data_IF_186690445162
#
_entry.id   IF_186690445162
#
_cell.length_a   1.000
_cell.length_b   1.000
_cell.length_c   1.000
_cell.angle_alpha   90.00
_cell.angle_beta   90.00
_cell.angle_gamma   90.00
#
_symmetry.space_group_name_H-M   'P 1'
#
loop_
_entity.id
_entity.type
_entity.pdbx_description
1 polymer ?
#
# COMPACT_ATOMS: atom_id res chain seq x y z
N UNK A 1 -21.28 3.54 -24.09
CA UNK A 1 -20.20 3.01 -23.55
C UNK A 1 -19.81 3.19 -23.23
N UNK A 2 -19.16 3.22 -23.00
CA UNK A 2 -18.58 3.42 -22.35
C UNK A 2 -18.21 2.93 -20.80
N UNK A 3 -18.57 3.22 -20.70
CA UNK A 3 -18.38 3.06 -19.30
C UNK A 3 -17.78 1.74 -18.63
N UNK A 4 -17.42 0.51 -19.49
CA UNK A 4 -16.28 -0.02 -19.39
C UNK A 4 -15.34 0.46 -18.63
N UNK A 5 -15.16 1.16 -18.27
CA UNK A 5 -13.90 1.13 -18.23
C UNK A 5 -13.50 1.22 -16.40
N UNK A 6 -14.81 1.43 -15.96
CA UNK A 6 -14.38 0.91 -14.87
C UNK A 6 -14.55 -0.32 -14.29
N UNK A 7 -15.15 -0.94 -14.69
CA UNK A 7 -14.95 -2.54 -14.54
C UNK A 7 -13.52 -2.97 -14.61
N UNK A 8 -12.97 -2.27 -15.02
CA UNK A 8 -11.15 -2.67 -15.71
C UNK A 8 -10.46 -1.70 -14.58
N UNK A 9 -10.88 -1.33 -13.71
CA UNK A 9 -9.95 -0.43 -12.46
C UNK A 9 -9.01 -1.60 -11.96
N UNK A 10 -7.71 -1.06 -12.34
CA UNK A 10 -6.44 -1.77 -11.52
C UNK A 10 -5.84 -1.05 -10.49
N UNK A 11 -5.95 -1.18 -9.21
CA UNK A 11 -5.49 -0.81 -8.11
C UNK A 11 -4.14 -0.95 -7.85
N UNK A 12 -2.83 -0.55 -7.97
CA UNK A 12 -1.62 -1.63 -7.50
C UNK A 12 -1.45 -1.00 -5.77
N UNK A 13 -0.69 -1.99 -5.26
CA UNK A 13 -0.91 -1.82 -3.66
C UNK A 13 1.18 -1.83 -4.04
N UNK A 14 2.01 -1.02 -3.60
CA UNK A 14 2.95 -1.17 -3.66
C UNK A 14 3.14 -1.47 -1.88
N UNK A 15 4.14 -2.68 -1.26
CA UNK A 15 4.15 -3.10 -0.34
C UNK A 15 5.42 -4.11 -0.15
N UNK A 16 5.71 -4.92 1.09
CA UNK A 16 6.35 -5.54 1.54
C UNK A 16 5.18 -6.36 2.77
N UNK A 17 5.51 -8.13 2.50
CA UNK A 17 4.83 -8.88 3.55
C UNK A 17 5.30 -8.56 4.62
N UNK A 18 6.41 -8.21 5.17
CA UNK A 18 6.72 -8.21 6.63
C UNK A 18 6.58 -7.02 6.92
N UNK A 19 5.79 -5.71 6.23
CA UNK A 19 5.67 -4.87 6.82
C UNK A 19 3.79 -5.30 7.41
N UNK A 20 3.73 -5.26 8.62
CA UNK A 20 2.17 -5.14 9.26
C UNK A 20 1.14 -4.44 8.68
N UNK A 21 1.50 -3.41 8.63
CA UNK A 21 0.36 -2.49 7.85
C UNK A 21 0.35 -3.33 6.30
N UNK A 22 0.89 -3.56 5.45
CA UNK A 22 0.71 -4.18 4.62
C UNK A 22 0.16 -5.42 4.22
N UNK A 23 0.76 -6.47 5.02
CA UNK A 23 0.29 -7.46 5.55
C UNK A 23 -1.30 -7.76 5.62
N UNK A 24 -1.97 -6.55 6.41
CA UNK A 24 -3.06 -6.26 6.65
C UNK A 24 -4.35 -5.97 5.59
N UNK A 25 -3.51 -5.30 4.60
CA UNK A 25 -3.90 -4.94 3.32
C UNK A 25 -4.20 -6.12 2.27
N UNK A 26 -3.34 -6.78 2.54
CA UNK A 26 -3.22 -7.65 1.50
C UNK A 26 -3.93 -9.17 1.93
N UNK A 27 -4.37 -8.98 3.65
CA UNK A 27 -5.11 -10.15 3.42
C UNK A 27 -6.83 -9.69 2.93
N UNK A 28 -7.26 -8.40 2.95
CA UNK A 28 -8.29 -7.12 2.76
C UNK A 28 -8.85 -7.28 1.45
N UNK A 29 -7.66 -7.88 0.68
CA UNK A 29 -7.64 -7.79 -1.26
C UNK A 29 -7.16 -8.97 -1.60
N UNK A 30 -7.43 -10.04 -0.34
CA UNK A 30 -7.13 -11.72 -1.54
C UNK A 30 -8.22 -12.43 -1.90
N UNK A 31 -7.71 -12.36 -3.79
CA UNK A 31 -9.00 -13.23 -4.54
C UNK A 31 -9.22 -12.09 -5.05
N UNK A 32 -9.53 -10.73 -4.53
CA UNK A 32 -10.30 -9.37 -5.40
C UNK A 32 -8.85 -9.24 -6.57
N UNK A 33 -9.84 -8.93 -7.70
CA UNK A 33 -9.07 -8.92 -8.91
C UNK A 33 -8.76 -7.49 -9.41
N UNK A 34 -9.15 -6.39 -8.64
CA UNK A 34 -9.32 -4.91 -8.26
C UNK A 34 -7.85 -4.90 -8.26
N UNK A 35 -7.19 -5.60 -7.37
CA UNK A 35 -6.22 -5.45 -7.02
C UNK A 35 -5.47 -6.27 -7.09
N UNK A 36 -3.62 -5.31 -7.15
CA UNK A 36 -2.23 -6.44 -7.86
C UNK A 36 -1.84 -6.28 -6.76
N UNK A 37 -0.95 -6.91 -5.85
CA UNK A 37 0.06 -6.57 -5.16
C UNK A 37 1.21 -6.75 -5.47
N UNK A 38 2.03 -6.01 -5.23
CA UNK A 38 3.61 -5.77 -5.93
C UNK A 38 4.76 -5.31 -4.31
N UNK A 39 5.43 -6.14 -4.49
CA UNK A 39 6.20 -6.88 -3.12
C UNK A 39 7.58 -6.10 -3.83
N UNK A 40 8.02 -5.15 -3.19
CA UNK A 40 8.83 -4.42 -3.80
C UNK A 40 10.28 -4.66 -2.92
N UNK A 41 10.19 -6.05 -2.38
CA UNK A 41 11.47 -6.83 -2.10
C UNK A 41 11.42 -8.10 -2.75
N UNK A 42 11.16 -7.85 -3.57
CA UNK A 42 10.71 -9.32 -4.42
C UNK A 42 11.66 -8.95 -5.66
N UNK A 43 11.74 -7.85 -6.15
CA UNK A 43 12.37 -8.16 -7.23
C UNK A 43 12.69 -6.21 -7.26
N UNK A 44 14.09 -6.12 -7.96
CA UNK A 44 14.71 -4.83 -7.61
C UNK A 44 13.88 -3.86 -8.81
N UNK A 45 13.48 -4.36 -9.86
CA UNK A 45 12.74 -3.05 -10.73
C UNK A 45 11.30 -2.76 -9.88
N UNK A 46 11.08 -3.70 -8.84
CA UNK A 46 9.62 -3.04 -8.11
C UNK A 46 9.90 -2.26 -7.22
N UNK A 47 11.26 -2.16 -6.68
CA UNK A 47 11.79 -1.00 -5.67
C UNK A 47 12.26 0.00 -6.44
N UNK A 48 12.42 -0.39 -7.93
CA UNK A 48 13.10 1.07 -8.33
C UNK A 48 11.65 1.84 -8.78
N UNK A 49 10.55 1.03 -9.00
CA UNK A 49 9.44 1.77 -9.31
C UNK A 49 8.72 2.65 -8.67
N UNK A 50 8.72 2.04 -7.43
CA UNK A 50 8.20 2.72 -6.24
C UNK A 50 9.09 3.58 -5.97
N UNK A 51 10.66 3.77 -5.82
CA UNK A 51 11.29 4.24 -5.35
C UNK A 51 10.72 5.89 -6.33
N UNK A 52 11.00 5.49 -7.62
CA UNK A 52 10.68 6.55 -8.81
C UNK A 52 9.48 7.31 -8.48
N UNK A 53 8.24 6.63 -7.71
CA UNK A 53 6.74 6.90 -7.48
C UNK A 53 6.87 7.98 -5.95
N UNK A 54 7.84 7.48 -5.36
CA UNK A 54 7.96 8.06 -3.84
C UNK A 54 8.67 9.56 -4.10
N UNK A 55 9.21 9.67 -4.99
CA UNK A 55 10.25 10.73 -5.16
C UNK A 55 9.51 11.84 -5.86
N UNK A 56 8.96 10.96 -6.81
CA UNK A 56 7.52 12.45 -7.36
C UNK A 56 6.33 12.72 -7.21
N UNK A 57 5.90 11.50 -6.18
CA UNK A 57 4.33 11.99 -5.74
C UNK A 57 4.32 12.64 -4.26
N UNK A 58 3.26 14.02 -4.22
CA UNK A 58 3.61 14.84 -3.09
C UNK A 58 2.63 13.69 -1.88
N UNK A 59 2.23 12.56 -2.23
CA UNK A 59 1.59 11.88 -1.66
C UNK A 59 2.49 11.16 -0.54
N UNK A 60 3.83 11.52 -0.97
CA UNK A 60 4.79 10.74 0.05
C UNK A 60 5.36 12.19 0.97
N UNK A 61 4.92 12.94 0.57
CA UNK A 61 5.69 13.81 1.27
C UNK A 61 5.47 13.96 3.12
N UNK A 62 4.63 13.55 3.87
CA UNK A 62 4.87 13.09 5.26
C UNK A 62 5.57 12.05 5.51
N UNK A 63 6.07 11.09 4.45
CA UNK A 63 6.36 9.86 4.56
C UNK A 63 7.86 10.31 4.67
N UNK A 64 8.12 11.14 3.50
CA UNK A 64 9.78 11.51 3.58
C UNK A 64 10.09 12.33 4.34
N UNK A 65 9.03 13.05 4.92
CA UNK A 65 9.48 14.15 6.37
C UNK A 65 10.03 13.09 7.49
N UNK A 66 9.58 12.53 7.72
CA UNK A 66 9.23 11.62 9.22
C UNK A 66 10.54 10.40 8.48
N UNK A 67 10.60 10.28 7.49
CA UNK A 67 11.58 8.93 7.47
C UNK A 67 11.12 7.84 7.23
N UNK A 68 10.14 7.83 6.67
CA UNK A 68 9.09 6.30 6.46
C UNK A 68 8.77 5.95 5.09
N UNK A 69 8.91 4.71 4.98
CA UNK A 69 9.34 4.12 3.84
C UNK A 69 8.05 4.86 3.00
N UNK A 70 6.57 4.56 3.13
CA UNK A 70 5.56 5.37 2.54
C UNK A 70 4.69 3.90 2.16
N UNK A 71 4.91 2.93 2.17
CA UNK A 71 4.03 1.58 1.99
C UNK A 71 2.70 1.05 3.21
N UNK A 72 2.31 0.62 3.13
CA UNK A 72 1.18 0.64 1.78
C UNK A 72 0.94 1.71 0.73
N UNK A 73 1.25 1.39 -0.52
CA UNK A 73 0.88 2.39 -1.47
C UNK A 73 -0.09 2.27 -2.39
N UNK A 74 -0.93 2.99 -2.58
CA UNK A 74 -1.78 2.60 -3.67
C UNK A 74 -1.83 3.43 -4.79
N UNK A 75 -2.07 2.56 -5.98
CA UNK A 75 -1.42 3.85 -7.28
C UNK A 75 -3.13 2.88 -8.31
N UNK A 76 -4.00 4.40 -8.06
CA UNK A 76 -5.07 4.11 -9.39
C UNK A 76 -4.83 3.68 -10.45
N UNK A 77 -5.65 3.71 -11.18
CA UNK A 77 -5.60 3.28 -12.43
C UNK A 77 -5.56 4.49 -13.52
N UNK A 78 -6.08 5.98 -12.61
CA UNK A 78 -5.93 7.43 -13.40
C UNK A 78 -4.49 7.67 -13.33
N UNK A 79 -3.83 7.17 -12.20
CA UNK A 79 -2.75 7.95 -11.82
C UNK A 79 -2.24 8.42 -10.33
N UNK A 80 -3.81 8.78 -9.77
CA UNK A 80 -3.85 8.82 -8.29
C UNK A 80 -3.05 7.94 -7.39
N UNK A 81 -1.98 8.52 -6.53
CA UNK A 81 -1.58 7.82 -5.35
C UNK A 81 -2.16 8.14 -4.44
N UNK A 82 -2.19 7.36 -3.07
CA UNK A 82 -2.74 7.78 -1.70
C UNK A 82 -2.25 6.12 -1.58
N UNK A 83 -1.96 6.90 0.28
CA UNK A 83 -1.21 5.87 1.51
C UNK A 83 -2.35 6.00 1.91
N UNK A 84 -3.52 6.00 1.81
CA UNK A 84 -4.33 5.83 3.04
C UNK A 84 -5.61 4.60 2.05
N UNK A 85 -5.53 3.49 3.21
CA UNK A 85 -6.48 2.54 2.70
C UNK A 85 -7.85 2.61 2.64
N UNK A 86 -8.29 3.81 3.10
CA UNK A 86 -9.89 4.01 3.18
C UNK A 86 -10.09 4.77 1.83
N UNK A 87 -9.34 5.43 1.17
CA UNK A 87 -9.31 6.20 -0.11
C UNK A 87 -9.99 5.15 -1.39
N UNK A 88 -9.57 4.03 -0.69
CA UNK A 88 -9.81 2.32 -1.99
C UNK A 88 -10.23 1.61 -1.40
N UNK A 89 -11.11 2.01 -0.33
CA UNK A 89 -12.35 1.09 -0.01
C UNK A 89 -11.97 0.37 1.19
N UNK A 90 -10.70 0.19 1.66
CA UNK A 90 -10.07 -0.92 2.86
C UNK A 90 -10.11 -0.23 4.08
N UNK A 91 -10.10 -1.21 5.09
CA UNK A 91 -9.46 -0.44 6.75
C UNK A 91 -8.31 -0.70 6.92
N UNK A 92 -8.33 0.87 7.70
CA UNK A 92 -7.08 1.14 7.67
C UNK A 92 -6.41 0.29 9.28
N UNK A 93 -5.27 0.03 8.78
CA UNK A 93 -4.39 -1.07 10.32
C UNK A 93 -4.78 0.02 11.07
N UNK A 94 -4.91 -1.02 12.43
CA UNK A 94 -4.64 -0.32 13.88
C UNK A 94 -4.75 -1.42 14.37
N UNK A 95 -3.06 -0.83 14.84
CA UNK A 95 -1.93 -1.71 15.44
C UNK A 95 -2.38 -2.38 17.47
N UNK A 96 -3.47 -1.30 18.15
CA UNK A 96 -4.44 -1.47 19.20
C UNK A 96 -5.23 -2.56 19.03
N UNK A 97 -5.59 -2.58 17.63
CA UNK A 97 -6.59 -4.03 17.69
C UNK A 97 -6.76 -4.69 16.38
N UNK A 98 -5.83 -4.23 15.66
CA UNK A 98 -5.81 -5.26 14.50
C UNK A 98 -4.30 -5.84 14.36
N UNK A 99 -3.57 -5.22 15.58
CA UNK A 99 -2.03 -5.35 15.06
C UNK A 99 -1.92 -6.75 15.71
N UNK A 100 -0.31 -7.02 15.87
CA UNK A 100 -0.16 -8.52 16.17
C UNK A 100 0.52 -7.87 17.79
N UNK A 101 0.80 -8.62 18.76
CA UNK A 101 1.30 -8.19 19.79
C UNK A 101 2.89 -7.52 19.75
N UNK A 102 3.55 -7.89 18.74
CA UNK A 102 4.84 -7.05 18.34
C UNK A 102 4.64 -6.05 18.21
N UNK A 103 5.72 -4.91 18.81
CA UNK A 103 5.73 -3.94 18.84
C UNK A 103 7.31 -3.59 18.99
N UNK A 104 7.66 -2.37 18.24
CA UNK A 104 8.95 -2.33 18.21
C UNK A 104 9.66 -1.56 19.55
N UNK A 105 8.93 -1.50 20.60
CA UNK A 105 9.39 -1.36 21.77
C UNK A 105 9.39 -2.22 22.35
N UNK A 106 9.51 -3.77 22.02
CA UNK A 106 9.07 -5.00 22.27
C UNK A 106 7.75 -5.08 23.36
N UNK A 107 6.98 -4.71 23.83
CA UNK A 107 6.26 -4.61 24.77
C UNK A 107 5.14 -5.49 24.12
N UNK A 108 5.14 -5.73 22.99
CA UNK A 108 3.72 -6.41 22.17
C UNK A 108 4.65 -7.51 21.49
N UNK A 109 5.54 -8.03 21.91
CA UNK A 109 5.82 -9.30 20.84
C UNK A 109 6.27 -10.31 21.79
#
# INVERSE_FOLDING_TARGET
MIIKRKETTMIKIYGMPSCPYCAFVDEQVKGDKRFKVIDIGANVRYMGAFMRLRDKSAAFDHSKAIGDIGIPAFVLDDGTVTLKPEDVGLKEYNPDVNGPACSLDGKGC
#
